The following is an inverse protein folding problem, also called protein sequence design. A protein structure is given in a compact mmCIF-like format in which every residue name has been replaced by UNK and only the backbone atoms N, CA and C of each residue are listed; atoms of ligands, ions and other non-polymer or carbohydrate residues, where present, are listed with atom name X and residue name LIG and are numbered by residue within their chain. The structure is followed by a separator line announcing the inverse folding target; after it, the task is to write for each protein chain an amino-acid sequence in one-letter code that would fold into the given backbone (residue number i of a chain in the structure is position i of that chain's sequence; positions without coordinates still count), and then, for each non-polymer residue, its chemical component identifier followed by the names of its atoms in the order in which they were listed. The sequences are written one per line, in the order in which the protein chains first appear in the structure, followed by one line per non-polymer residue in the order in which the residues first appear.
data_IF_685428106285
#
_entry.id   IF_685428106285
#
_cell.length_a   1.000
_cell.length_b   1.000
_cell.length_c   1.000
_cell.angle_alpha   90.00
_cell.angle_beta   90.00
_cell.angle_gamma   90.00
#
_symmetry.space_group_name_H-M   'P 1'
#
loop_
_entity.id
_entity.type
_entity.pdbx_description
1 polymer ?
#
# COMPACT_ATOMS: atom_id res chain seq x y z
N UNK A 1 27.02 2.52 -6.36
CA UNK A 1 26.98 1.96 -4.80
C UNK A 1 26.72 0.59 -4.76
N UNK A 2 25.98 -0.37 -5.38
CA UNK A 2 25.55 -1.94 -5.94
C UNK A 2 26.67 -2.53 -6.03
N UNK A 3 27.67 -2.04 -6.53
CA UNK A 3 28.62 -3.15 -6.74
C UNK A 3 29.84 -3.44 -5.66
N UNK A 4 29.73 -2.82 -4.76
CA UNK A 4 29.65 -2.99 -3.22
C UNK A 4 29.41 -4.26 -2.47
N UNK A 5 27.97 -4.04 -2.55
CA UNK A 5 27.35 -4.92 -1.77
C UNK A 5 26.92 -6.16 -2.84
N UNK A 6 27.37 -6.62 -4.30
CA UNK A 6 27.15 -7.51 -4.67
C UNK A 6 28.83 -8.39 -4.73
N UNK A 7 29.80 -7.58 -4.70
CA UNK A 7 30.96 -8.18 -4.06
C UNK A 7 30.81 -8.69 -3.02
N UNK A 8 30.26 -7.82 -1.51
CA UNK A 8 30.23 -8.64 -0.17
C UNK A 8 29.42 -10.03 0.02
N UNK A 9 28.07 -9.63 -0.88
CA UNK A 9 27.98 -10.80 -1.35
C UNK A 9 28.43 -11.88 -1.63
N UNK A 10 29.23 -12.06 -2.80
CA UNK A 10 29.86 -12.72 -3.81
C UNK A 10 31.12 -13.26 -2.97
N UNK A 11 31.06 -13.13 -1.05
CA UNK A 11 32.00 -13.50 -0.38
C UNK A 11 32.95 -12.79 -0.48
N UNK A 12 33.29 -12.20 -1.28
CA UNK A 12 34.63 -10.76 -0.27
C UNK A 12 34.67 -10.00 0.79
N UNK A 13 35.51 -9.78 1.39
CA UNK A 13 36.11 -9.45 2.50
C UNK A 13 35.86 -7.61 2.50
N UNK A 14 34.64 -7.67 3.61
CA UNK A 14 33.87 -6.12 3.34
C UNK A 14 35.47 -4.92 3.38
N UNK A 15 36.06 -4.96 4.47
CA UNK A 15 37.81 -4.81 4.46
C UNK A 15 38.32 -4.08 2.96
N UNK A 16 38.30 -5.15 2.24
CA UNK A 16 39.40 -5.15 0.77
C UNK A 16 37.97 -4.52 -0.33
N UNK A 17 36.86 -4.58 -0.32
CA UNK A 17 35.42 -3.81 -0.71
C UNK A 17 35.43 -2.24 -0.31
N UNK A 18 35.72 -1.64 0.70
CA UNK A 18 35.84 -0.43 0.71
C UNK A 18 37.22 0.56 0.91
N UNK A 19 38.22 -0.52 0.66
CA UNK A 19 39.19 0.24 0.48
C UNK A 19 39.46 0.53 -1.55
N UNK A 20 39.36 -0.61 -2.01
CA UNK A 20 39.22 -0.86 -3.21
C UNK A 20 38.01 0.32 -3.92
N UNK A 21 36.87 0.38 -3.30
CA UNK A 21 36.02 1.43 -3.80
C UNK A 21 35.86 2.75 -3.04
N UNK A 22 36.58 2.63 -2.74
CA UNK A 22 36.81 4.11 -1.44
C UNK A 22 35.56 4.47 -0.74
N UNK A 23 34.55 3.72 -0.45
CA UNK A 23 33.73 3.21 0.24
C UNK A 23 33.82 3.09 1.93
N UNK A 24 32.98 4.13 2.71
CA UNK A 24 33.46 3.83 4.49
C UNK A 24 32.82 2.62 4.74
N UNK A 25 33.61 1.55 6.12
CA UNK A 25 33.19 0.65 5.95
C UNK A 25 31.57 0.55 7.22
N UNK A 26 31.58 1.44 7.70
CA UNK A 26 30.55 1.91 8.56
C UNK A 26 29.16 1.48 7.39
N UNK A 27 29.38 2.68 6.25
CA UNK A 27 28.17 2.05 5.26
C UNK A 27 27.84 1.18 5.04
N UNK A 28 28.82 0.49 4.50
CA UNK A 28 28.86 -1.08 3.89
C UNK A 28 27.89 -2.23 5.70
N UNK A 29 28.37 -1.96 6.27
CA UNK A 29 27.83 -3.17 7.36
C UNK A 29 26.37 -2.50 7.54
N UNK A 30 26.29 -1.47 7.26
CA UNK A 30 24.30 -0.92 7.42
C UNK A 30 24.02 -1.11 6.85
N UNK A 31 24.17 -1.12 5.60
CA UNK A 31 23.38 -2.08 3.91
C UNK A 31 23.96 -3.47 3.83
N UNK A 32 24.24 -4.12 3.81
CA UNK A 32 24.42 -5.29 4.25
C UNK A 32 23.21 -5.83 5.67
N UNK A 33 23.40 -5.37 6.49
CA UNK A 33 22.51 -5.87 7.42
C UNK A 33 20.84 -5.09 6.88
N UNK A 34 20.65 -4.44 6.64
CA UNK A 34 19.45 -4.07 5.94
C UNK A 34 18.85 -4.38 4.93
N UNK A 35 19.51 -4.88 4.33
CA UNK A 35 19.22 -5.88 2.82
C UNK A 35 19.07 -7.35 3.13
N UNK A 36 19.58 -8.05 4.21
CA UNK A 36 19.21 -9.17 4.96
C UNK A 36 17.69 -9.22 5.52
N UNK A 37 17.22 -7.81 5.35
CA UNK A 37 15.55 -8.00 6.34
C UNK A 37 14.71 -7.17 5.44
N UNK A 38 14.04 -7.45 4.51
CA UNK A 38 13.19 -6.86 3.52
C UNK A 38 12.32 -6.08 5.01
N UNK A 39 12.52 -4.86 4.84
CA UNK A 39 11.92 -4.10 5.54
C UNK A 39 10.68 -3.31 4.93
N UNK A 40 10.17 -4.52 4.35
CA UNK A 40 8.73 -4.08 4.52
C UNK A 40 7.54 -4.12 5.96
N UNK A 41 7.72 -2.70 6.11
CA UNK A 41 6.90 -2.10 7.58
C UNK A 41 5.51 -3.10 7.23
N UNK A 42 5.72 -4.23 7.45
CA UNK A 42 4.29 -5.09 7.39
C UNK A 42 3.26 -4.46 8.09
N UNK A 43 2.34 -3.57 7.18
CA UNK A 43 1.11 -3.26 7.79
C UNK A 43 0.40 -4.48 8.30
N UNK A 44 0.28 -4.96 9.37
CA UNK A 44 -0.38 -6.10 10.06
C UNK A 44 -1.56 -6.09 8.59
N UNK A 45 -1.91 -7.28 8.39
CA UNK A 45 -3.24 -7.47 7.14
C UNK A 45 -4.45 -7.22 8.93
N UNK A 46 -5.11 -6.49 8.82
CA UNK A 46 -6.15 -6.81 9.69
C UNK A 46 -7.20 -7.08 8.88
N UNK A 47 -8.00 -7.78 9.19
CA UNK A 47 -9.29 -8.55 8.26
C UNK A 47 -9.76 -7.90 7.24
N UNK A 48 -9.84 -7.22 6.59
CA UNK A 48 -10.76 -6.71 6.27
C UNK A 48 -11.88 -6.87 5.12
N UNK A 49 -12.04 -8.60 5.76
CA UNK A 49 -12.89 -9.50 4.63
C UNK A 49 -14.54 -8.68 5.49
N UNK A 50 -14.88 -8.54 6.56
CA UNK A 50 -15.44 -8.07 7.50
C UNK A 50 -16.45 -6.67 6.69
N UNK A 51 -15.91 -5.88 6.44
CA UNK A 51 -15.64 -4.25 5.92
C UNK A 51 -15.93 -4.36 4.84
N UNK A 52 -15.07 -5.26 3.69
CA UNK A 52 -15.72 -5.66 2.50
C UNK A 52 -16.84 -5.83 2.35
N UNK A 53 -17.74 -6.76 2.74
CA UNK A 53 -19.02 -7.47 3.14
C UNK A 53 -19.84 -6.36 3.32
N UNK A 54 -19.60 -5.29 4.52
CA UNK A 54 -20.59 -4.54 5.12
C UNK A 54 -20.57 -3.25 3.81
N UNK A 55 -19.58 -2.99 3.76
CA UNK A 55 -19.46 -1.45 1.83
C UNK A 55 -19.97 -2.50 1.42
N UNK A 56 -19.44 -3.58 0.73
CA UNK A 56 -20.39 -4.00 -0.78
C UNK A 56 -22.10 -4.25 -0.40
N UNK A 57 -22.66 -3.94 0.90
CA UNK A 57 -24.02 -4.26 0.90
C UNK A 57 -24.76 -2.49 0.53
N UNK A 58 -24.09 -1.76 1.43
CA UNK A 58 -24.29 -0.30 1.08
C UNK A 58 -23.64 -0.02 -0.32
N UNK A 59 -23.00 0.11 -1.06
CA UNK A 59 -22.91 -0.06 -2.59
C UNK A 59 -23.68 -0.66 -3.21
N UNK A 60 -23.85 -1.93 -2.96
CA UNK A 60 -25.38 -2.47 -3.56
C UNK A 60 -26.69 -1.73 -3.99
N UNK A 61 -27.24 -1.43 -2.70
CA UNK A 61 -28.27 0.19 -2.60
C UNK A 61 -27.78 1.19 -3.49
N UNK A 62 -27.25 1.47 -3.29
CA UNK A 62 -26.25 3.15 -3.85
C UNK A 62 -24.87 3.05 -4.57
N UNK A 63 -24.93 2.47 -6.05
CA UNK A 63 -24.00 2.72 -6.82
C UNK A 63 -23.08 3.73 -7.04
N UNK A 64 -24.10 4.88 -6.88
CA UNK A 64 -23.32 6.35 -6.90
C UNK A 64 -22.48 6.68 -5.72
N UNK A 65 -22.54 6.50 -5.50
CA UNK A 65 -22.23 7.07 -3.53
C UNK A 65 -19.74 6.31 -3.38
N UNK A 66 -19.34 7.88 -3.45
CA UNK A 66 -18.14 7.64 -3.16
C UNK A 66 -17.81 7.05 -1.65
N UNK A 67 -16.57 7.09 -1.75
CA UNK A 67 -16.44 6.37 -0.43
C UNK A 67 -16.59 7.47 1.11
N UNK A 68 -16.59 8.69 1.44
CA UNK A 68 -16.57 9.45 1.81
C UNK A 68 -18.17 9.42 2.58
N UNK A 69 -19.17 9.32 1.49
CA UNK A 69 -20.29 8.83 2.10
C UNK A 69 -20.95 7.64 2.70
N UNK A 70 -20.16 6.32 1.67
CA UNK A 70 -20.27 5.37 2.89
C UNK A 70 -19.07 4.81 3.85
N UNK A 71 -18.13 5.77 4.03
CA UNK A 71 -18.37 5.92 5.70
C UNK A 71 -18.87 6.77 6.85
N UNK A 72 -19.67 7.74 6.49
CA UNK A 72 -20.48 8.13 7.27
C UNK A 72 -22.05 7.07 7.02
N UNK A 73 -22.13 6.38 6.67
CA UNK A 73 -23.14 5.00 7.00
C UNK A 73 -22.94 4.33 7.79
N UNK A 74 -22.05 3.80 7.09
CA UNK A 74 -20.91 2.77 8.42
C UNK A 74 -20.69 3.35 9.62
N UNK A 75 -20.31 4.68 9.99
CA UNK A 75 -20.07 5.57 11.39
C UNK A 75 -21.12 5.59 11.42
N UNK A 76 -22.51 6.13 11.22
CA UNK A 76 -23.38 5.70 11.63
C UNK A 76 -24.16 4.27 12.09
N UNK A 77 -24.69 3.42 11.27
CA UNK A 77 -24.76 1.58 11.88
C UNK A 77 -23.87 1.41 12.66
N UNK A 78 -22.55 1.46 12.98
CA UNK A 78 -21.70 1.42 14.12
C UNK A 78 -21.96 2.05 15.52
N UNK A 79 -22.55 3.40 15.05
CA UNK A 79 -22.50 4.29 16.58
C UNK A 79 -24.15 3.34 17.04
N UNK A 80 -25.15 2.88 16.04
CA UNK A 80 -25.97 2.34 17.07
C UNK A 80 -25.81 0.93 17.11
N UNK A 81 -24.31 0.48 17.03
CA UNK A 81 -24.38 -1.04 17.57
C UNK A 81 -23.72 -1.00 18.50
N UNK A 82 -23.17 0.31 19.00
CA UNK A 82 -21.53 0.32 19.96
C UNK A 82 -20.36 -0.01 19.68
N UNK A 83 -20.61 -0.17 17.92
CA UNK A 83 -19.52 -0.58 17.92
C UNK A 83 -17.97 0.22 17.78
N UNK A 84 -16.71 0.03 17.57
CA UNK A 84 -15.79 1.24 17.08
C UNK A 84 -15.56 1.71 15.91
N UNK A 85 -15.56 3.26 15.74
CA UNK A 85 -15.52 4.06 14.21
C UNK A 85 -15.06 3.34 13.85
N UNK A 86 -14.88 3.49 12.06
CA UNK A 86 -13.61 3.09 11.24
C UNK A 86 -13.00 3.85 11.11
N UNK A 87 -11.47 4.29 10.79
CA UNK A 87 -10.95 5.50 10.17
C UNK A 87 -11.17 5.51 8.78
N UNK A 88 -11.32 6.68 8.24
CA UNK A 88 -11.84 7.34 7.01
C UNK A 88 -11.18 6.89 5.87
N UNK A 89 -9.36 6.49 6.47
CA UNK A 89 -8.35 6.11 4.98
C UNK A 89 -8.81 4.29 5.17
N UNK A 90 -9.17 3.78 6.08
CA UNK A 90 -9.16 1.98 6.30
C UNK A 90 -10.40 1.76 4.93
N UNK A 91 -11.72 2.91 5.52
CA UNK A 91 -12.72 2.49 4.21
C UNK A 91 -12.14 2.67 2.95
N UNK A 92 -11.42 4.05 2.64
CA UNK A 92 -10.76 4.24 1.20
C UNK A 92 -10.07 3.20 0.70
N UNK A 93 -9.02 2.69 1.78
CA UNK A 93 -8.39 1.50 0.90
C UNK A 93 -9.08 0.47 0.38
N UNK A 94 -9.56 0.23 1.84
CA UNK A 94 -10.72 -0.94 1.24
C UNK A 94 -11.52 -0.92 -0.26
N UNK A 95 -11.91 0.02 0.05
CA UNK A 95 -12.54 0.28 -2.01
C UNK A 95 -11.82 0.11 -3.23
N UNK A 96 -11.02 0.79 -2.41
CA UNK A 96 -9.95 1.10 -3.69
C UNK A 96 -9.38 -0.65 -3.88
N UNK A 97 -8.99 -1.36 -2.78
CA UNK A 97 -8.65 -2.46 -3.30
C UNK A 97 -9.45 -3.55 -3.53
N UNK A 98 -10.45 -3.15 -3.26
CA UNK A 98 -11.48 -4.24 -3.61
C UNK A 98 -12.52 -3.62 -5.43
N UNK A 99 -11.56 -2.61 -5.95
CA UNK A 99 -12.27 -1.67 -6.87
C UNK A 99 -13.67 -1.46 -6.60
N UNK A 100 -14.38 -0.79 -5.87
CA UNK A 100 -15.25 -0.71 -5.40
C UNK A 100 -15.64 0.95 -5.46
N UNK A 101 -14.64 2.20 -5.66
CA UNK A 101 -14.54 3.60 -6.15
C UNK A 101 -15.55 3.38 -7.73
N UNK A 102 -16.56 4.56 -7.46
CA UNK A 102 -17.03 5.24 -8.48
C UNK A 102 -15.57 5.49 -9.80
N UNK A 103 -15.77 4.77 -10.90
CA UNK A 103 -14.66 4.92 -11.85
C UNK A 103 -14.76 6.71 -11.88
N UNK A 104 -13.43 6.80 -11.60
CA UNK A 104 -13.29 8.42 -12.29
C UNK A 104 -13.50 8.66 -13.84
N UNK A 105 -14.35 9.21 -14.19
CA UNK A 105 -14.73 9.36 -15.48
C UNK A 105 -13.75 10.25 -16.30
N UNK A 106 -12.55 9.60 -16.57
CA UNK A 106 -11.64 10.33 -17.56
C UNK A 106 -12.22 11.02 -18.82
N UNK A 107 -12.50 12.50 -19.29
CA UNK A 107 -12.75 12.77 -20.20
C UNK A 107 -12.58 11.86 -21.02
N UNK A 108 -12.56 10.96 -21.96
CA UNK A 108 -11.84 10.72 -23.18
C UNK A 108 -11.96 11.49 -24.37
N UNK A 109 -10.56 12.11 -24.04
CA UNK A 109 -10.47 12.92 -25.29
C UNK A 109 -10.64 11.91 -26.37
N UNK A 110 -11.57 12.14 -27.34
CA UNK A 110 -12.03 11.43 -28.66
C UNK A 110 -10.99 12.02 -29.19
N UNK A 111 -9.86 11.05 -29.23
CA UNK A 111 -9.33 10.86 -31.04
C UNK A 111 -9.94 9.64 -31.57
N UNK A 112 -10.85 9.78 -32.66
CA UNK A 112 -11.08 9.04 -33.20
C UNK A 112 -10.09 9.04 -34.48
N UNK A 113 -9.20 7.80 -34.60
CA UNK A 113 -8.83 7.33 -35.87
C UNK A 113 -9.48 6.68 -36.44
N UNK A 114 -9.83 7.40 -37.43
CA UNK A 114 -11.06 6.48 -38.88
C UNK A 114 -10.27 5.15 -39.27
N UNK A 115 -10.79 4.32 -39.71
CA UNK A 115 -10.77 3.20 -40.67
C UNK A 115 -8.81 3.65 -41.50
#
# INVERSE_FOLDING_TARGET
MDCALTLVAGGRPVKLVSECLGVARSQLTVRIKQSASPKTRRSRPVNDAELVAEIQQQVSELPSYGYRRVWGLLRRARETQLLPAINVKRVYRVMRDHNLLLERRIKQHCHGAES
#
